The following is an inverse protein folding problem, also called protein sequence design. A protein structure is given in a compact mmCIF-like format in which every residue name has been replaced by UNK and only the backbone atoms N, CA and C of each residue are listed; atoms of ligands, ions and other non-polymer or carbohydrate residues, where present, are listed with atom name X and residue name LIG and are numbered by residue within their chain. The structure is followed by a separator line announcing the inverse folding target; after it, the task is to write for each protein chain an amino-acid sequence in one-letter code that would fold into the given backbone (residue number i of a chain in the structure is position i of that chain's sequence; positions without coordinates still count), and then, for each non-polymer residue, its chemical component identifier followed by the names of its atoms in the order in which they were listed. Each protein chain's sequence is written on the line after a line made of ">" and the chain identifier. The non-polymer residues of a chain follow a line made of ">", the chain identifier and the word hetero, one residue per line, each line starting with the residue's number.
data_IF_796127128094
#
_entry.id   IF_796127128094
#
_cell.length_a   1.000
_cell.length_b   1.000
_cell.length_c   1.000
_cell.angle_alpha   90.00
_cell.angle_beta   90.00
_cell.angle_gamma   90.00
#
_symmetry.space_group_name_H-M   'P 1'
#
loop_
_entity.id
_entity.type
_entity.pdbx_description
1 polymer ?
#
# COMPACT_ATOMS: atom_id res chain seq x y z
N UNK A 1 -21.44 -15.02 19.55
CA UNK A 1 -21.54 -13.84 20.02
C UNK A 1 -20.36 -12.82 20.11
N UNK A 2 -19.22 -13.07 20.75
CA UNK A 2 -17.77 -12.41 20.66
C UNK A 2 -17.63 -12.01 19.64
N UNK A 3 -17.41 -13.40 18.75
CA UNK A 3 -16.77 -13.65 17.20
C UNK A 3 -17.66 -13.00 16.26
N UNK A 4 -18.87 -13.17 16.40
CA UNK A 4 -19.56 -11.96 15.40
C UNK A 4 -19.51 -10.56 15.78
N UNK A 5 -19.58 -10.26 17.03
CA UNK A 5 -19.10 -8.80 17.40
C UNK A 5 -17.93 -8.77 16.58
N UNK A 6 -16.82 -9.08 16.21
CA UNK A 6 -15.26 -8.71 15.85
C UNK A 6 -15.69 -8.96 14.38
N UNK A 7 -16.04 -10.06 13.83
CA UNK A 7 -16.67 -10.10 12.44
C UNK A 7 -17.28 -8.91 11.63
N UNK A 8 -18.53 -8.94 12.43
CA UNK A 8 -19.41 -8.50 11.66
C UNK A 8 -19.54 -6.24 12.05
N UNK A 9 -19.60 -6.55 13.64
CA UNK A 9 -19.55 -5.14 14.00
C UNK A 9 -18.30 -4.35 14.21
N UNK A 10 -17.33 -4.75 13.53
CA UNK A 10 -15.98 -3.86 13.42
C UNK A 10 -15.65 -3.81 15.20
N UNK A 11 -15.66 -4.80 15.97
CA UNK A 11 -15.16 -4.61 17.58
C UNK A 11 -14.00 -4.65 17.48
N UNK A 12 -12.96 -3.99 18.19
CA UNK A 12 -11.18 -4.23 18.63
C UNK A 12 -11.16 -5.10 19.77
N UNK A 13 -10.62 -6.12 19.66
CA UNK A 13 -9.80 -7.19 20.66
C UNK A 13 -8.61 -6.89 20.76
N UNK A 14 -8.40 -6.83 22.26
CA UNK A 14 -6.83 -7.24 22.49
C UNK A 14 -6.83 -7.82 23.60
N UNK A 15 -5.46 -9.04 23.09
CA UNK A 15 -5.02 -9.98 24.36
C UNK A 15 -4.06 -9.80 24.71
N UNK A 16 -3.47 -9.83 25.82
CA UNK A 16 -2.43 -9.63 26.80
C UNK A 16 -1.91 -10.89 27.25
N UNK A 17 -1.13 -11.11 27.16
CA UNK A 17 -0.29 -11.92 28.41
C UNK A 17 -0.34 -13.32 28.55
N UNK A 18 -0.53 -14.19 27.53
CA UNK A 18 -0.37 -15.34 27.88
C UNK A 18 -0.11 -16.44 26.43
N UNK A 19 1.33 -16.60 26.37
CA UNK A 19 1.42 -17.88 25.05
C UNK A 19 0.64 -18.92 24.87
N UNK A 20 0.04 -19.90 25.67
CA UNK A 20 -0.21 -20.39 25.58
C UNK A 20 -2.03 -21.05 26.58
N UNK A 21 -2.70 -20.65 26.30
CA UNK A 21 -4.19 -21.38 26.51
C UNK A 21 -5.25 -22.24 25.39
N UNK A 22 -5.36 -23.45 25.46
CA UNK A 22 -6.00 -23.67 24.63
C UNK A 22 -7.49 -23.14 24.82
N UNK A 23 -7.76 -22.16 23.64
CA UNK A 23 -9.18 -21.38 23.40
C UNK A 23 -9.13 -20.32 22.87
N UNK A 24 -10.27 -19.78 22.30
CA UNK A 24 -11.12 -20.13 21.27
C UNK A 24 -11.07 -20.31 19.65
N UNK A 25 -10.62 -21.53 19.69
CA UNK A 25 -10.29 -21.97 18.37
C UNK A 25 -10.14 -20.83 17.16
N UNK A 26 -9.75 -21.35 16.08
CA UNK A 26 -8.58 -20.22 14.87
C UNK A 26 -8.89 -18.97 14.88
N UNK A 27 -9.97 -18.29 15.11
CA UNK A 27 -10.06 -17.21 15.06
C UNK A 27 -9.66 -15.81 15.67
N UNK A 28 -9.93 -15.90 16.97
CA UNK A 28 -8.74 -15.32 17.63
C UNK A 28 -7.78 -15.34 18.13
N UNK A 29 -7.26 -16.99 17.74
CA UNK A 29 -5.50 -16.64 17.73
C UNK A 29 -5.03 -17.41 16.20
N UNK A 30 -4.75 -16.43 15.57
CA UNK A 30 -4.10 -16.30 14.11
C UNK A 30 -2.74 -16.56 14.25
N UNK A 31 -2.03 -16.07 15.57
CA UNK A 31 -0.60 -16.03 15.47
C UNK A 31 0.06 -17.12 15.69
N UNK A 32 0.94 -17.31 14.74
CA UNK A 32 2.00 -18.05 14.98
C UNK A 32 2.69 -17.86 16.39
N UNK A 33 3.65 -18.11 17.02
CA UNK A 33 4.56 -17.95 18.24
C UNK A 33 5.46 -18.24 17.79
N UNK A 34 6.78 -18.36 17.33
CA UNK A 34 8.13 -18.79 17.34
C UNK A 34 8.74 -18.73 19.17
N UNK A 35 8.89 -20.01 19.35
CA UNK A 35 9.37 -19.87 20.82
C UNK A 35 10.64 -20.90 20.78
N UNK A 36 11.76 -20.56 21.72
CA UNK A 36 12.40 -21.77 21.94
C UNK A 36 11.71 -23.04 22.20
N UNK A 37 12.20 -23.91 21.95
CA UNK A 37 11.10 -25.54 22.29
C UNK A 37 11.11 -25.79 23.69
N UNK A 38 11.89 -25.27 24.49
CA UNK A 38 11.68 -25.14 26.39
C UNK A 38 11.34 -24.74 26.87
N UNK A 39 10.27 -23.63 26.02
CA UNK A 39 9.16 -22.85 26.57
C UNK A 39 8.24 -23.78 26.61
N UNK A 40 7.93 -25.16 26.09
CA UNK A 40 6.32 -26.16 26.35
C UNK A 40 6.83 -26.65 27.42
N UNK A 41 8.13 -26.52 28.24
CA UNK A 41 8.31 -27.23 29.56
C UNK A 41 7.95 -26.40 30.99
N UNK A 42 7.78 -25.56 30.87
CA UNK A 42 6.95 -24.40 31.49
C UNK A 42 7.71 -23.37 32.96
N UNK A 43 8.89 -23.52 32.11
CA UNK A 43 10.16 -22.47 32.70
C UNK A 43 9.94 -20.72 31.83
N UNK A 44 8.69 -20.47 31.81
CA UNK A 44 8.90 -19.27 30.82
C UNK A 44 9.82 -17.85 31.84
N UNK A 45 10.71 -18.05 32.07
CA UNK A 45 11.20 -16.77 32.51
C UNK A 45 11.01 -15.75 32.00
N UNK A 46 10.56 -14.55 32.34
CA UNK A 46 10.23 -13.36 31.40
C UNK A 46 12.12 -12.81 31.20
N UNK A 47 12.09 -12.40 29.48
CA UNK A 47 13.03 -11.29 29.20
C UNK A 47 12.81 -10.48 29.31
N UNK A 48 13.77 -9.61 29.72
CA UNK A 48 14.00 -8.04 29.42
C UNK A 48 13.84 -7.09 27.94
N UNK A 49 13.58 -6.87 27.42
CA UNK A 49 13.54 -6.34 25.89
C UNK A 49 13.48 -4.54 26.05
N UNK A 50 14.14 -3.85 25.18
CA UNK A 50 14.11 -2.58 24.48
C UNK A 50 13.04 -2.84 23.68
N UNK A 51 11.97 -1.56 23.68
CA UNK A 51 11.01 -1.06 22.69
C UNK A 51 10.92 -0.70 21.80
N UNK A 52 10.87 -0.76 20.53
CA UNK A 52 10.47 0.49 19.55
C UNK A 52 9.20 0.16 18.53
N UNK A 53 8.64 0.92 18.72
CA UNK A 53 7.17 1.61 18.65
C UNK A 53 7.16 1.69 16.88
N UNK A 54 5.63 1.31 16.50
CA UNK A 54 5.66 1.53 14.76
C UNK A 54 5.73 2.85 14.75
N UNK A 55 5.25 3.79 15.17
CA UNK A 55 5.19 4.95 15.58
C UNK A 55 6.74 6.20 15.17
N UNK A 56 7.84 5.20 15.88
CA UNK A 56 9.39 5.72 15.68
C UNK A 56 10.11 5.47 16.50
N UNK A 57 9.12 5.71 17.53
CA UNK A 57 9.52 6.12 19.16
C UNK A 57 10.33 4.78 19.21
N UNK A 58 12.01 4.82 20.07
CA UNK A 58 12.44 3.98 20.74
C UNK A 58 12.15 4.39 22.31
N UNK A 59 12.56 3.62 22.70
CA UNK A 59 12.36 3.16 24.31
C UNK A 59 13.36 2.96 24.65
N UNK A 60 14.10 3.46 25.13
CA UNK A 60 15.60 3.14 26.25
C UNK A 60 15.76 2.33 27.03
N UNK A 61 14.56 2.46 27.95
CA UNK A 61 14.12 1.27 28.88
C UNK A 61 13.40 0.39 28.69
N UNK A 62 14.10 -0.90 29.08
CA UNK A 62 13.44 -2.74 29.50
C UNK A 62 12.50 -2.60 29.82
N UNK A 63 11.43 -3.60 29.30
CA UNK A 63 10.42 -4.08 29.94
C UNK A 63 10.23 -5.76 29.61
N UNK A 64 9.86 -6.28 30.42
CA UNK A 64 9.33 -7.67 30.70
C UNK A 64 8.48 -8.55 29.71
N UNK A 65 9.08 -8.83 28.67
CA UNK A 65 8.47 -9.69 27.70
C UNK A 65 7.68 -11.35 27.81
N UNK A 66 7.13 -12.05 27.44
CA UNK A 66 6.77 -13.54 27.23
C UNK A 66 8.15 -13.77 26.61
N UNK A 67 8.90 -14.96 26.72
CA UNK A 67 10.10 -16.13 26.00
C UNK A 67 9.65 -16.10 24.23
N UNK A 68 8.37 -16.01 24.19
CA UNK A 68 7.73 -16.08 22.78
C UNK A 68 7.80 -15.09 21.91
N UNK A 69 8.08 -15.04 20.66
CA UNK A 69 7.50 -13.71 19.82
C UNK A 69 6.81 -13.87 18.82
N UNK A 70 5.97 -13.14 17.95
CA UNK A 70 5.13 -13.42 17.00
C UNK A 70 5.58 -13.36 15.79
N UNK A 71 5.27 -14.76 14.94
CA UNK A 71 6.27 -15.03 13.49
C UNK A 71 5.15 -13.82 12.74
N UNK A 72 5.68 -13.14 11.63
CA UNK A 72 4.84 -12.30 10.88
C UNK A 72 4.62 -12.79 9.98
N UNK A 73 2.52 -12.95 9.94
CA UNK A 73 2.33 -13.08 9.16
C UNK A 73 1.63 -11.92 7.47
N UNK A 74 1.30 -12.48 6.66
CA UNK A 74 0.66 -11.58 5.86
C UNK A 74 -0.73 -11.09 6.69
N UNK A 75 -0.85 -9.36 6.11
CA UNK A 75 -1.90 -8.28 6.54
C UNK A 75 -1.81 -8.38 7.99
N UNK A 76 -0.64 -8.67 8.43
CA UNK A 76 -0.24 -8.23 10.00
C UNK A 76 0.56 -6.90 10.12
N UNK A 77 -0.29 -5.93 10.80
CA UNK A 77 0.37 -5.22 11.64
C UNK A 77 1.77 -4.94 12.67
N UNK A 78 2.34 -5.03 13.05
CA UNK A 78 3.63 -4.85 14.18
C UNK A 78 2.77 -3.40 14.49
N UNK A 79 3.03 -3.22 15.98
CA UNK A 79 2.69 -1.98 16.72
C UNK A 79 4.08 -2.03 17.64
N UNK A 80 4.68 -2.90 17.93
CA UNK A 80 5.70 -3.38 18.99
C UNK A 80 6.44 -4.28 18.58
N UNK A 81 7.98 -3.59 18.58
CA UNK A 81 9.28 -4.55 18.53
C UNK A 81 10.65 -4.62 19.09
N UNK A 82 11.11 -5.15 19.22
CA UNK A 82 12.29 -5.11 19.53
C UNK A 82 13.93 -4.43 18.73
N UNK A 83 14.80 -4.08 19.21
CA UNK A 83 15.92 -4.13 18.27
C UNK A 83 16.29 -4.94 16.77
N UNK A 84 16.14 -6.01 17.89
CA UNK A 84 16.56 -7.29 16.64
C UNK A 84 15.35 -7.77 15.93
N UNK A 85 14.04 -6.80 15.86
CA UNK A 85 13.26 -7.19 14.90
C UNK A 85 12.23 -7.97 15.17
N UNK A 86 12.47 -8.31 16.13
CA UNK A 86 11.16 -9.71 17.09
C UNK A 86 10.17 -9.11 17.42
N UNK A 87 8.99 -9.43 17.09
CA UNK A 87 7.49 -8.88 16.80
C UNK A 87 6.82 -8.78 18.00
N UNK A 88 6.83 -7.98 19.30
CA UNK A 88 6.00 -8.45 20.66
C UNK A 88 5.03 -7.87 20.63
N UNK A 89 4.18 -6.74 19.76
CA UNK A 89 2.81 -6.63 19.61
C UNK A 89 2.29 -6.35 18.10
N UNK A 90 1.33 -6.66 18.09
CA UNK A 90 1.07 -7.02 16.42
C UNK A 90 -0.89 -7.05 16.55
N UNK A 91 -1.62 -6.11 15.18
CA UNK A 91 -2.82 -6.45 15.23
C UNK A 91 -2.80 -7.24 13.92
N UNK A 92 -4.09 -7.82 13.76
CA UNK A 92 -4.25 -7.99 12.55
C UNK A 92 -6.11 -8.24 12.38
N UNK A 93 -6.38 -8.12 11.22
CA UNK A 93 -8.15 -8.00 10.57
C UNK A 93 -8.38 -9.51 11.08
N UNK A 94 -9.89 -9.43 11.43
CA UNK A 94 -10.62 -10.78 11.37
C UNK A 94 -11.79 -10.15 10.87
N UNK A 95 -12.06 -10.58 9.88
CA UNK A 95 -13.61 -9.35 9.15
C UNK A 95 -13.83 -8.20 8.91
N UNK A 96 -14.39 -7.77 9.67
CA UNK A 96 -14.33 -5.91 10.18
C UNK A 96 -14.11 -5.31 11.37
N UNK A 97 -13.59 -6.52 12.26
CA UNK A 97 -12.71 -5.73 13.15
C UNK A 97 -10.94 -6.29 13.41
N UNK A 98 -10.51 -5.88 14.26
CA UNK A 98 -9.25 -6.12 14.16
C UNK A 98 -9.34 -6.92 15.99
N UNK A 99 -8.25 -7.52 16.13
CA UNK A 99 -7.36 -8.74 17.17
C UNK A 99 -6.08 -8.03 17.08
N UNK A 100 -5.70 -7.90 18.18
CA UNK A 100 -4.54 -7.03 18.83
C UNK A 100 -3.69 -8.36 19.85
N UNK A 101 -3.00 -8.78 19.45
CA UNK A 101 -1.68 -9.19 20.66
C UNK A 101 -0.71 -8.72 21.37
N UNK A 102 -0.65 -8.88 22.47
CA UNK A 102 0.89 -8.13 23.13
C UNK A 102 1.52 -8.90 24.09
N UNK A 103 2.90 -9.70 24.15
CA UNK A 103 3.50 -10.30 24.62
C UNK A 103 4.51 -9.30 25.99
N UNK A 104 4.01 -8.17 26.10
CA UNK A 104 4.59 -7.19 26.83
C UNK A 104 3.77 -7.54 28.21
N UNK A 105 4.24 -7.86 29.32
CA UNK A 105 4.51 -7.92 30.43
C UNK A 105 4.52 -6.82 31.48
N UNK A 106 3.88 -6.39 33.05
CA UNK A 106 4.53 -5.84 33.57
C UNK A 106 4.59 -3.82 32.94
N UNK A 107 3.97 -4.13 32.44
CA UNK A 107 3.86 -2.15 31.19
C UNK A 107 3.34 -1.31 32.43
N UNK A 108 3.24 -1.79 33.58
CA UNK A 108 2.62 -0.83 34.81
C UNK A 108 3.52 -0.16 35.48
N UNK A 109 4.71 -1.25 35.57
CA UNK A 109 6.10 -0.61 35.76
C UNK A 109 6.56 0.90 35.33
N UNK A 110 6.23 1.36 33.67
CA UNK A 110 6.82 2.87 33.50
C UNK A 110 6.41 3.79 34.35
N UNK A 111 4.76 3.83 34.44
CA UNK A 111 4.51 5.64 35.01
C UNK A 111 5.26 4.96 36.82
N UNK A 112 5.60 3.70 37.04
CA UNK A 112 5.86 3.89 38.42
C UNK A 112 7.77 3.93 38.59
N UNK A 113 8.63 3.71 37.24
CA UNK A 113 9.67 4.11 37.16
C UNK A 113 9.67 5.96 36.10
N UNK A 114 8.85 6.71 36.41
CA UNK A 114 8.82 7.96 36.29
C UNK A 114 8.81 7.89 34.54
N UNK A 115 8.64 7.04 34.07
CA UNK A 115 7.89 6.94 32.27
C UNK A 115 6.67 6.93 32.03
N UNK A 116 5.37 7.77 32.31
CA UNK A 116 4.51 7.80 31.89
C UNK A 116 4.13 7.80 30.59
N UNK A 117 4.78 8.64 29.82
CA UNK A 117 5.06 9.04 28.36
C UNK A 117 5.08 7.89 27.84
N UNK A 118 6.16 6.93 27.85
CA UNK A 118 5.78 5.33 27.39
C UNK A 118 4.93 4.69 27.47
N UNK A 119 4.34 4.63 28.64
CA UNK A 119 3.10 3.98 29.07
C UNK A 119 1.98 4.25 27.87
N UNK A 120 1.86 5.79 28.02
CA UNK A 120 0.29 6.11 27.27
C UNK A 120 1.08 6.35 25.80
N UNK A 121 2.05 6.63 25.41
CA UNK A 121 2.53 6.01 23.76
C UNK A 121 1.83 4.58 23.19
N UNK A 122 2.78 4.16 24.34
CA UNK A 122 2.28 2.49 23.77
C UNK A 122 0.59 2.03 24.03
N UNK A 123 -0.10 2.15 24.96
CA UNK A 123 -1.29 1.84 25.22
C UNK A 123 -2.16 2.56 23.85
N UNK A 124 -1.54 3.84 24.07
CA UNK A 124 -2.23 4.77 22.87
C UNK A 124 -2.90 4.22 21.40
N UNK A 125 -0.93 3.98 20.76
CA UNK A 125 -1.01 2.78 19.37
C UNK A 125 -1.72 2.03 19.52
N UNK A 126 -1.25 0.89 20.71
CA UNK A 126 -1.80 -0.29 20.32
C UNK A 126 -3.80 -0.22 20.64
N UNK A 127 -4.84 0.62 21.65
CA UNK A 127 -5.84 0.73 21.58
C UNK A 127 -6.27 1.67 20.31
N UNK A 128 -5.61 2.83 19.52
CA UNK A 128 -5.74 3.08 17.98
C UNK A 128 -5.57 1.77 17.00
N UNK A 129 -4.89 0.98 16.90
CA UNK A 129 -4.76 0.30 16.09
C UNK A 129 -5.91 -0.70 16.24
N UNK A 130 -6.52 -1.13 16.83
CA UNK A 130 -7.98 -1.91 17.36
C UNK A 130 -9.33 -1.15 17.30
N UNK A 131 -8.83 0.28 17.62
CA UNK A 131 -10.18 0.94 18.13
C UNK A 131 -11.29 0.79 17.05
N UNK A 132 -12.13 0.86 16.85
CA UNK A 132 -13.47 0.58 16.05
C UNK A 132 -13.86 1.99 15.40
N UNK A 133 -13.37 1.91 14.01
CA UNK A 133 -13.11 3.04 13.27
C UNK A 133 -14.78 4.05 13.02
N UNK A 134 -14.35 5.12 13.31
CA UNK A 134 -15.48 6.27 13.80
C UNK A 134 -16.44 5.73 12.54
N UNK A 135 -17.92 5.30 13.44
CA UNK A 135 -19.04 4.91 12.34
C UNK A 135 -19.29 5.36 11.31
N UNK A 136 -19.05 5.19 10.12
CA UNK A 136 -19.23 5.48 9.00
C UNK A 136 -20.27 6.63 8.98
N UNK A 137 -20.62 7.83 8.49
CA UNK A 137 -21.40 8.53 7.94
C UNK A 137 -21.69 8.16 6.25
N UNK A 138 -22.40 9.08 5.66
CA UNK A 138 -22.09 8.53 4.57
C UNK A 138 -21.05 8.76 3.87
N UNK A 139 -20.15 7.91 3.84
CA UNK A 139 -18.72 8.04 3.38
C UNK A 139 -18.53 9.55 3.03
N UNK A 140 -16.54 9.52 3.24
CA UNK A 140 -16.21 11.53 3.03
C UNK A 140 -15.03 11.15 1.67
N UNK A 141 -14.74 11.72 1.18
CA UNK A 141 -13.86 11.72 0.08
C UNK A 141 -12.57 13.14 0.80
N UNK A 142 -11.04 12.79 0.59
CA UNK A 142 -10.31 13.07 1.10
C UNK A 142 -9.11 12.72 0.22
N UNK A 143 -8.37 14.20 0.36
CA UNK A 143 -7.28 14.24 -0.94
C UNK A 143 -5.89 13.64 0.58
N UNK A 144 -5.39 12.40 -0.46
CA UNK A 144 -4.32 11.56 0.18
C UNK A 144 -3.08 12.44 0.82
N UNK A 145 -2.69 12.98 -0.04
CA UNK A 145 -1.59 14.11 0.55
C UNK A 145 -2.32 15.43 0.96
N UNK A 146 -2.76 15.34 1.93
CA UNK A 146 -3.51 16.17 2.77
C UNK A 146 -2.31 17.59 2.27
N UNK A 147 -2.72 19.07 2.61
CA UNK A 147 -1.97 20.13 2.90
C UNK A 147 -0.95 20.52 1.50
N UNK A 148 -0.66 19.64 0.36
CA UNK A 148 0.14 20.25 -0.67
C UNK A 148 -0.77 20.54 -1.57
N UNK A 149 -0.18 22.15 -2.55
CA UNK A 149 -0.62 22.48 -3.48
C UNK A 149 -0.62 21.62 -4.62
N UNK A 150 -2.38 21.62 -5.26
CA UNK A 150 -2.57 20.87 -6.26
C UNK A 150 -2.41 21.53 -7.77
N UNK A 151 -1.69 20.47 -8.70
CA UNK A 151 -1.43 21.25 -9.87
C UNK A 151 -2.00 20.61 -11.04
N UNK A 152 -1.81 22.03 -12.10
CA UNK A 152 -3.19 21.36 -13.31
C UNK A 152 -2.22 20.29 -14.29
N UNK A 153 -2.22 19.14 -14.82
CA UNK A 153 -1.28 18.17 -15.28
C UNK A 153 -0.97 17.50 -14.49
N UNK A 154 -0.68 17.18 -13.15
CA UNK A 154 -0.89 16.81 -11.94
C UNK A 154 -1.75 15.23 -11.71
N UNK A 155 -1.43 14.17 -11.32
CA UNK A 155 -2.27 13.27 -10.98
C UNK A 155 -2.91 13.55 -9.33
N UNK A 156 -3.84 13.80 -8.95
CA UNK A 156 -3.99 14.18 -7.69
C UNK A 156 -4.87 12.34 -7.45
N UNK A 157 -4.33 11.86 -6.12
CA UNK A 157 -4.96 10.84 -5.80
C UNK A 157 -6.03 11.05 -4.26
N UNK A 158 -7.11 10.51 -4.44
CA UNK A 158 -8.41 10.62 -3.96
C UNK A 158 -8.69 9.72 -3.21
N UNK A 159 -8.96 9.95 -1.72
CA UNK A 159 -9.07 8.66 -1.12
C UNK A 159 -11.08 8.40 -0.21
N UNK A 160 -11.45 7.81 -0.57
CA UNK A 160 -12.83 7.61 -0.32
C UNK A 160 -13.08 6.66 1.14
N UNK A 161 -13.36 7.28 2.15
CA UNK A 161 -13.53 6.20 3.82
C UNK A 161 -14.98 6.46 4.28
N UNK A 162 -15.76 5.30 4.27
CA UNK A 162 -16.72 5.43 4.55
C UNK A 162 -17.64 3.47 4.97
N UNK A 163 -18.65 3.57 4.70
CA UNK A 163 -19.50 2.16 5.48
C UNK A 163 -18.64 1.49 3.92
N UNK A 164 -18.70 0.07 4.07
CA UNK A 164 -18.09 -1.09 3.02
C UNK A 164 -19.40 -1.06 2.02
N UNK A 165 -20.25 -0.90 2.31
CA UNK A 165 -21.73 -1.24 1.97
C UNK A 165 -21.86 0.28 0.85
N UNK A 166 -21.45 1.36 1.87
CA UNK A 166 -21.25 2.98 0.41
C UNK A 166 -20.53 3.18 0.25
N UNK A 167 -19.06 2.37 -0.18
CA UNK A 167 -18.07 2.61 -0.95
C UNK A 167 -18.52 2.98 -2.89
N UNK A 168 -17.97 4.01 -3.09
CA UNK A 168 -18.73 3.66 -4.47
C UNK A 168 -17.74 3.09 -5.35
N UNK A 169 -18.07 2.46 -6.34
CA UNK A 169 -17.48 2.03 -7.46
C UNK A 169 -17.04 3.08 -8.88
N UNK A 170 -17.77 4.18 -9.01
CA UNK A 170 -17.73 5.67 -9.62
C UNK A 170 -17.94 6.65 -8.91
N UNK A 171 -16.90 7.34 -9.52
CA UNK A 171 -17.22 8.92 -9.06
C UNK A 171 -17.11 9.93 -9.95
N UNK A 172 -17.55 10.78 -9.82
CA UNK A 172 -17.72 11.93 -11.10
C UNK A 172 -17.00 13.53 -10.07
N UNK A 173 -15.59 13.34 -11.43
CA UNK A 173 -14.83 14.43 -10.92
C UNK A 173 -14.84 15.79 -11.98
N UNK A 174 -14.57 16.80 -11.68
CA UNK A 174 -14.33 18.04 -12.54
C UNK A 174 -14.36 19.48 -12.06
N UNK A 175 -14.61 20.42 -12.74
CA UNK A 175 -14.41 21.99 -12.89
C UNK A 175 -15.94 22.46 -12.08
N UNK A 176 -16.09 23.06 -10.96
CA UNK A 176 -17.17 22.88 -9.95
C UNK A 176 -18.31 23.78 -10.91
N UNK A 177 -19.51 23.79 -10.58
CA UNK A 177 -20.31 24.60 -11.72
C UNK A 177 -20.38 24.49 -12.97
N UNK A 178 -19.26 22.81 -13.78
CA UNK A 178 -18.91 22.60 -15.38
C UNK A 178 -20.04 21.61 -15.25
N UNK A 179 -20.60 21.49 -16.67
CA UNK A 179 -21.85 20.86 -17.08
C UNK A 179 -20.77 19.47 -17.56
N UNK A 180 -19.20 19.42 -17.60
CA UNK A 180 -19.15 18.08 -17.76
C UNK A 180 -17.75 18.01 -16.69
N UNK A 181 -18.38 16.36 -15.73
CA UNK A 181 -17.68 15.82 -15.22
C UNK A 181 -17.07 14.64 -15.53
N UNK A 182 -15.76 14.40 -15.37
CA UNK A 182 -15.05 12.68 -15.81
C UNK A 182 -15.85 11.78 -14.71
N UNK A 183 -16.00 10.54 -15.31
CA UNK A 183 -16.22 9.51 -14.67
C UNK A 183 -15.00 8.94 -13.59
N UNK A 184 -14.52 8.37 -12.58
CA UNK A 184 -13.60 8.33 -12.07
C UNK A 184 -14.29 6.48 -11.34
N UNK A 185 -13.02 5.41 -11.69
CA UNK A 185 -13.03 4.36 -11.39
C UNK A 185 -12.07 4.04 -9.76
N UNK A 186 -13.42 3.72 -8.96
CA UNK A 186 -13.19 3.99 -7.40
C UNK A 186 -12.16 2.48 -7.23
N UNK A 187 -10.71 1.81 -6.69
CA UNK A 187 -10.15 0.69 -6.68
C UNK A 187 -10.62 0.76 -4.96
N UNK A 188 -11.05 -0.44 -4.67
CA UNK A 188 -11.32 -0.57 -3.34
C UNK A 188 -10.32 -1.37 -2.79
N UNK A 189 -9.49 -0.88 -1.86
CA UNK A 189 -8.31 -1.40 -0.91
C UNK A 189 -8.71 -2.98 -0.48
N UNK A 190 -7.61 -4.15 -0.75
CA UNK A 190 -8.40 -5.12 -0.23
C UNK A 190 -8.55 -5.59 1.20
N UNK A 191 -7.67 -4.86 1.68
CA UNK A 191 -6.88 -4.70 3.03
C UNK A 191 -8.23 -3.72 3.90
N UNK A 192 -8.83 -3.00 3.38
CA UNK A 192 -9.33 -2.09 4.28
C UNK A 192 -10.69 -1.73 3.03
N UNK A 193 -11.68 -2.34 3.52
CA UNK A 193 -13.15 -2.78 2.15
C UNK A 193 -13.88 -1.86 2.23
N UNK A 194 -13.82 -0.70 3.47
CA UNK A 194 -14.21 0.28 3.60
C UNK A 194 -13.74 1.91 3.12
N UNK A 195 -12.74 1.60 2.57
CA UNK A 195 -11.22 2.53 1.81
C UNK A 195 -11.47 2.08 0.35
N UNK A 196 -11.76 3.20 -0.61
CA UNK A 196 -11.53 2.93 -2.10
C UNK A 196 -10.47 4.53 -2.50
N UNK A 197 -9.80 4.00 -3.44
CA UNK A 197 -9.10 5.38 -4.25
C UNK A 197 -9.17 5.55 -5.76
N UNK A 198 -9.08 7.10 -5.93
CA UNK A 198 -9.55 7.14 -7.57
C UNK A 198 -8.04 8.18 -7.37
N UNK A 199 -7.56 8.12 -8.72
CA UNK A 199 -7.04 9.00 -9.53
C UNK A 199 -8.01 9.91 -10.22
N UNK A 200 -7.42 11.87 -10.02
CA UNK A 200 -8.21 12.35 -11.14
C UNK A 200 -7.02 12.91 -11.77
N UNK A 201 -6.89 13.50 -12.74
CA UNK A 201 -5.90 14.55 -13.68
C UNK A 201 -6.44 15.38 -14.34
N UNK A 202 -6.84 17.00 -13.20
CA UNK A 202 -7.07 18.02 -14.25
C UNK A 202 -6.10 18.88 -15.03
N UNK A 203 -7.45 19.11 -16.02
CA UNK A 203 -6.84 20.19 -17.20
C UNK A 203 -6.72 21.76 -17.23
N UNK A 204 -7.82 22.07 -16.06
CA UNK A 204 -7.92 23.37 -16.18
C UNK A 204 -7.44 23.86 -14.38
N UNK A 205 -7.30 24.81 -14.13
CA UNK A 205 -7.33 25.29 -12.99
C UNK A 205 -8.47 26.12 -12.61
N UNK A 206 -8.91 26.09 -11.52
CA UNK A 206 -9.74 26.26 -10.09
C UNK A 206 -10.31 25.70 -9.43
N UNK A 207 -11.44 25.91 -9.06
CA UNK A 207 -11.92 24.69 -7.95
C UNK A 207 -12.67 23.54 -8.80
N UNK A 208 -12.29 22.54 -8.39
CA UNK A 208 -12.68 21.11 -8.66
C UNK A 208 -13.79 20.53 -7.44
N UNK A 209 -14.38 19.81 -7.85
CA UNK A 209 -15.47 18.49 -6.91
C UNK A 209 -15.27 17.53 -7.30
N UNK A 210 -15.03 16.30 -6.28
CA UNK A 210 -15.31 15.10 -6.59
C UNK A 210 -16.28 14.94 -5.81
N UNK A 211 -17.44 14.60 -6.38
CA UNK A 211 -18.62 13.73 -5.85
C UNK A 211 -19.01 12.40 -6.00
N UNK A 212 -19.65 11.24 -5.25
CA UNK A 212 -19.73 9.91 -5.57
C UNK A 212 -20.83 10.39 -6.43
N UNK A 213 -21.53 8.71 -7.31
CA UNK A 213 -22.50 8.49 -8.44
C UNK A 213 -24.03 9.07 -7.35
N UNK A 214 -24.10 8.43 -6.17
CA UNK A 214 -25.08 9.26 -5.47
C UNK A 214 -25.53 10.65 -4.84
N UNK A 215 -24.75 11.39 -5.13
CA UNK A 215 -24.55 12.97 -4.37
C UNK A 215 -24.17 13.20 -3.42
N UNK A 216 -24.03 11.90 -2.29
CA UNK A 216 -23.98 12.04 -0.72
C UNK A 216 -22.84 12.27 -0.33
N UNK A 217 -21.69 11.72 -0.47
CA UNK A 217 -20.52 12.44 -0.52
C UNK A 217 -19.81 13.83 -1.68
N UNK A 218 -19.30 14.47 -1.18
CA UNK A 218 -18.23 15.35 -1.59
C UNK A 218 -17.05 16.11 -1.51
N UNK A 219 -16.41 16.58 -2.16
CA UNK A 219 -15.03 17.48 -1.83
C UNK A 219 -14.92 18.15 -2.84
N UNK A 220 -14.55 19.59 -2.21
CA UNK A 220 -14.13 20.37 -3.07
C UNK A 220 -12.52 20.68 -3.03
N UNK A 221 -11.96 20.82 -4.10
CA UNK A 221 -9.95 21.34 -3.68
C UNK A 221 -10.36 22.66 -4.90
N UNK A 222 -9.00 22.93 -4.99
CA UNK A 222 -8.19 23.87 -5.46
C UNK A 222 -7.12 23.60 -6.24
N UNK A 223 -7.28 23.49 -7.58
CA UNK A 223 -6.24 22.96 -8.27
C UNK A 223 -5.52 24.60 -9.07
N UNK A 224 -4.28 24.76 -8.78
CA UNK A 224 -3.53 25.77 -8.98
C UNK A 224 -2.86 25.35 -10.79
N UNK A 225 -2.73 26.67 -11.00
CA UNK A 225 -2.30 26.92 -12.47
C UNK A 225 -0.83 25.79 -12.43
N UNK A 226 -0.24 25.70 -13.81
CA UNK A 226 0.62 24.73 -13.97
C UNK A 226 2.03 25.70 -14.02
N UNK A 227 1.78 26.49 -13.84
CA UNK A 227 2.70 28.08 -13.28
C UNK A 227 2.87 28.39 -12.22
N UNK A 228 1.85 28.13 -11.43
CA UNK A 228 2.08 29.13 -10.35
C UNK A 228 2.81 28.71 -9.26
N UNK A 229 3.26 29.07 -7.94
CA UNK A 229 3.74 28.77 -6.81
C UNK A 229 5.48 28.64 -7.29
N UNK A 230 6.21 29.39 -7.99
CA UNK A 230 7.47 28.52 -8.81
C UNK A 230 8.80 28.17 -7.17
N UNK A 231 8.25 28.69 -6.29
CA UNK A 231 9.29 28.61 -5.52
C UNK A 231 9.10 27.33 -4.20
N UNK A 232 7.48 26.55 -4.34
CA UNK A 232 7.07 26.03 -3.73
C UNK A 232 7.39 24.40 -4.64
N UNK A 233 7.77 24.83 -5.94
CA UNK A 233 8.38 24.27 -6.82
C UNK A 233 9.53 23.73 -6.85
N UNK A 234 10.31 24.66 -6.66
CA UNK A 234 11.75 24.80 -6.37
C UNK A 234 11.92 24.07 -5.38
N UNK A 235 11.70 24.16 -4.32
CA UNK A 235 11.52 23.78 -2.74
C UNK A 235 11.18 22.17 -3.31
N UNK A 236 10.17 21.18 -3.59
CA UNK A 236 9.71 20.08 -3.73
C UNK A 236 11.06 19.57 -4.34
N UNK A 237 11.41 20.15 -5.81
CA UNK A 237 12.43 19.52 -6.51
C UNK A 237 13.66 19.26 -5.57
N UNK A 238 14.26 20.19 -4.80
CA UNK A 238 14.93 20.28 -3.79
C UNK A 238 15.32 19.02 -2.96
N UNK A 239 14.15 18.85 -2.03
CA UNK A 239 13.62 18.07 -1.45
C UNK A 239 13.82 16.50 -2.08
N UNK A 240 13.10 16.53 -3.72
CA UNK A 240 12.73 15.14 -4.14
C UNK A 240 14.53 14.59 -4.74
N UNK A 241 15.55 15.58 -5.24
CA UNK A 241 16.84 15.28 -5.29
C UNK A 241 17.76 15.12 -4.29
N UNK A 242 17.22 15.83 -2.80
CA UNK A 242 17.96 15.31 -1.93
C UNK A 242 17.56 13.96 -1.45
N UNK A 243 16.30 13.41 -1.67
CA UNK A 243 16.11 12.23 -1.43
C UNK A 243 16.50 10.94 -1.96
N UNK A 244 16.56 11.57 -3.37
CA UNK A 244 17.44 10.23 -4.87
C UNK A 244 19.30 10.32 -4.17
N UNK A 245 19.48 11.64 -4.22
CA UNK A 245 20.90 11.39 -3.66
C UNK A 245 21.19 10.99 -2.30
N UNK A 246 20.43 10.71 -0.88
CA UNK A 246 20.38 10.04 0.35
C UNK A 246 19.94 8.63 -0.02
N UNK A 247 19.09 8.10 -1.31
CA UNK A 247 19.04 6.82 -1.23
C UNK A 247 20.04 6.18 -2.50
N UNK A 248 20.25 7.23 -3.05
CA UNK A 248 21.89 6.82 -4.05
C UNK A 248 23.08 6.57 -3.36
N UNK A 249 23.56 7.12 -2.24
CA UNK A 249 24.70 6.97 -1.34
C UNK A 249 24.55 5.50 -0.90
N UNK A 250 23.31 5.10 -0.43
CA UNK A 250 23.20 3.70 0.05
C UNK A 250 23.08 2.46 -1.68
N UNK A 251 23.90 2.80 -2.71
CA UNK A 251 23.90 2.31 -3.78
C UNK A 251 25.15 1.47 -3.01
N UNK A 252 24.88 -0.41 -2.89
CA UNK A 252 25.91 -0.95 -2.88
C UNK A 252 26.41 -0.94 -3.83
N UNK A 253 28.22 -1.49 -4.27
CA UNK A 253 28.54 -1.23 -5.12
C UNK A 253 28.49 -2.52 -6.69
N UNK A 254 27.98 -2.13 -7.32
CA UNK A 254 27.32 -2.97 -8.29
C UNK A 254 27.25 -4.08 -7.88
N UNK A 255 25.67 -4.24 -7.93
CA UNK A 255 24.96 -6.23 -7.64
C UNK A 255 25.83 -6.50 -8.77
N UNK A 256 26.69 -7.41 -8.36
CA UNK A 256 27.28 -8.56 -8.96
C UNK A 256 25.77 -9.42 -9.56
N UNK A 257 26.26 -9.66 -11.20
CA UNK A 257 24.69 -10.31 -11.57
C UNK A 257 24.27 -11.43 -10.78
N UNK A 258 23.23 -11.16 -10.18
CA UNK A 258 22.65 -12.21 -9.66
C UNK A 258 22.47 -13.75 -10.26
N UNK A 259 23.60 -14.75 -9.61
CA UNK A 259 23.40 -15.88 -10.32
C UNK A 259 22.03 -16.37 -10.58
N UNK A 260 21.36 -16.00 -12.01
CA UNK A 260 20.28 -16.79 -12.21
C UNK A 260 21.07 -18.49 -12.30
N UNK A 261 20.05 -19.40 -11.49
CA UNK A 261 20.35 -21.02 -11.98
C UNK A 261 20.51 -21.09 -13.43
N UNK A 262 21.25 -21.94 -13.46
CA UNK A 262 21.66 -22.26 -14.96
C UNK A 262 20.32 -22.67 -15.61
N UNK A 263 19.25 -23.43 -15.18
CA UNK A 263 18.49 -23.20 -16.21
C UNK A 263 17.17 -22.85 -16.97
N UNK A 264 17.19 -21.37 -16.21
CA UNK A 264 16.45 -20.24 -16.87
C UNK A 264 16.62 -19.67 -17.54
N UNK A 265 18.40 -19.28 -17.76
CA UNK A 265 18.80 -19.00 -18.67
C UNK A 265 19.00 -19.16 -20.35
N UNK A 266 19.08 -20.98 -20.05
CA UNK A 266 18.77 -21.58 -21.22
C UNK A 266 17.62 -21.91 -22.17
N UNK A 267 16.59 -21.22 -21.55
CA UNK A 267 15.06 -21.38 -21.95
C UNK A 267 14.94 -19.97 -22.42
N UNK A 268 15.11 -19.14 -21.78
CA UNK A 268 15.08 -17.60 -22.50
C UNK A 268 15.90 -17.76 -23.67
N UNK A 269 17.03 -17.94 -24.02
CA UNK A 269 18.11 -17.57 -24.92
C UNK A 269 17.20 -18.18 -26.42
N UNK A 270 16.59 -19.32 -26.32
CA UNK A 270 16.07 -20.30 -27.81
C UNK A 270 14.84 -19.51 -28.02
N UNK A 271 14.19 -19.06 -27.09
CA UNK A 271 12.57 -18.36 -27.57
C UNK A 271 13.39 -17.18 -28.41
N UNK A 272 14.24 -15.71 -27.66
CA UNK A 272 15.02 -15.05 -28.12
C UNK A 272 15.09 -15.20 -29.84
N UNK A 273 15.62 -16.53 -30.18
CA UNK A 273 15.82 -16.67 -31.75
C UNK A 273 15.14 -17.21 -32.70
N UNK A 274 13.70 -17.94 -31.81
CA UNK A 274 12.69 -18.32 -32.44
C UNK A 274 11.95 -16.48 -32.97
N UNK A 275 11.95 -15.94 -31.76
CA UNK A 275 11.16 -14.88 -31.93
C UNK A 275 12.15 -13.81 -33.24
N UNK A 276 13.12 -13.86 -33.17
CA UNK A 276 13.80 -13.37 -34.22
C UNK A 276 14.16 -14.05 -35.53
N UNK A 277 14.16 -14.97 -36.14
CA UNK A 277 14.39 -16.03 -36.46
C UNK A 277 12.30 -15.37 -37.49
N UNK A 278 11.34 -15.64 -36.48
CA UNK A 278 9.93 -15.66 -37.03
C UNK A 278 9.54 -13.79 -37.41
N UNK A 279 10.21 -12.71 -36.88
CA UNK A 279 10.44 -11.42 -37.80
C UNK A 279 11.19 -11.38 -38.75
N UNK A 280 12.17 -11.88 -39.07
CA UNK A 280 12.62 -11.76 -40.05
C UNK A 280 12.25 -12.49 -41.76
N UNK A 281 11.66 -13.68 -40.85
CA UNK A 281 10.42 -14.51 -41.96
C UNK A 281 9.02 -13.88 -42.35
N UNK A 282 8.79 -13.15 -41.44
CA UNK A 282 7.89 -11.98 -41.46
C UNK A 282 7.97 -10.45 -42.58
N UNK A 283 9.65 -10.34 -42.01
CA UNK A 283 9.87 -8.80 -42.73
C UNK A 283 10.30 -9.37 -44.44
N UNK A 284 10.43 -10.11 -44.31
CA UNK A 284 11.25 -10.60 -45.73
C UNK A 284 9.93 -11.06 -46.48
N UNK A 285 9.02 -11.81 -46.28
CA UNK A 285 7.46 -11.73 -46.73
C UNK A 285 7.03 -10.88 -47.01
N UNK A 286 6.88 -9.53 -46.41
CA UNK A 286 6.12 -8.14 -46.65
C UNK A 286 7.31 -7.60 -47.80
N UNK A 287 8.36 -7.46 -47.35
CA UNK A 287 9.40 -7.25 -48.55
C UNK A 287 9.01 -7.47 -49.83
N UNK A 288 8.95 -9.11 -50.15
CA UNK A 288 8.84 -9.63 -50.99
C UNK A 288 7.52 -9.02 -52.00
N UNK A 289 5.91 -9.17 -51.32
CA UNK A 289 4.58 -8.37 -51.84
C UNK A 289 5.52 -6.73 -52.26
N UNK A 290 6.03 -6.08 -51.65
CA UNK A 290 5.86 -4.81 -51.99
C UNK A 290 7.18 -4.71 -53.19
N UNK A 291 8.21 -5.80 -53.48
CA UNK A 291 8.69 -5.32 -54.64
C UNK A 291 7.93 -6.33 -56.01
N UNK A 292 6.70 -6.95 -55.87
CA UNK A 292 6.06 -7.48 -57.04
C UNK A 292 4.80 -6.50 -57.40
N UNK A 293 4.31 -5.87 -56.28
CA UNK A 293 3.45 -4.81 -56.77
C UNK A 293 4.28 -3.64 -57.29
N UNK A 294 5.65 -3.58 -56.69
CA UNK A 294 6.31 -2.32 -57.63
C UNK A 294 6.64 -2.60 -59.46
N UNK A 295 6.52 -3.97 -59.48
CA UNK A 295 6.74 -4.24 -60.73
C UNK A 295 5.43 -4.35 -61.71
N UNK A 296 4.71 -5.05 -61.12
CA UNK A 296 3.02 -4.91 -61.88
C UNK A 296 2.97 -3.60 -62.10
N UNK A 297 3.05 -2.68 -61.24
CA UNK A 297 3.36 -1.47 -61.52
C UNK A 297 3.61 -0.99 -62.58
N UNK A 298 4.95 -0.93 -62.97
CA UNK A 298 6.17 -0.80 -64.04
C UNK A 298 5.23 -1.33 -65.59
N UNK A 299 5.35 -2.78 -65.16
CA UNK A 299 3.92 -3.39 -66.45
C UNK A 299 2.79 -3.12 -66.69
N UNK A 300 2.12 -2.01 -65.92
CA UNK A 300 0.77 -1.36 -66.35
C UNK A 300 0.90 -0.58 -66.85
N UNK A 301 2.17 0.77 -66.36
CA UNK A 301 2.78 1.85 -67.84
C UNK A 301 3.19 1.44 -68.80
N UNK A 302 4.10 0.57 -68.83
CA UNK A 302 4.24 0.26 -70.35
C UNK A 302 3.00 -0.51 -71.06
N UNK A 303 2.39 -0.97 -70.97
CA UNK A 303 1.22 -1.25 -71.27
C UNK A 303 -0.06 -0.48 -71.72
N UNK A 304 -0.22 0.80 -70.84
CA UNK A 304 -1.01 1.86 -71.38
C UNK A 304 -0.30 2.64 -72.16
N UNK A 305 1.13 3.07 -72.17
CA UNK A 305 1.94 3.78 -73.06
C UNK A 305 2.07 3.29 -74.51
N UNK A 306 1.71 1.78 -74.88
CA UNK A 306 1.66 1.62 -76.17
C UNK A 306 0.19 1.27 -76.91
N UNK A 307 -0.64 1.80 -76.15
CA UNK A 307 -2.13 2.14 -76.53
C UNK A 307 -2.57 3.49 -77.36
N UNK A 308 -1.83 4.29 -76.96
CA UNK A 308 -1.23 5.85 -77.96
C UNK A 308 -0.93 5.72 -78.39
#
# INVERSE_FOLDING_TARGET
>A
ALEDAVRDRSLGLLLVGETAAPGPGPFFAPWTFAGDERSAAGDDEPRLVRLRLAGGMDLAEPVATLSAEIVPAPLMRWLARDPQGRVLCAAMRRGHGWVARSLLIDTWRWPQGGHPEIFGAYWSETLSAIARPPAAGPGRWSLEKGGAPLFVGEAIQLAWVGAPEAVPATALAGLRGASAAIPLNCARDPAEPARAEAIYWPAQPGWHEVRSADGKASLAFYVQAAGALPAWRAERRRIATARLVATGTNAAPAAAPVATSPDSARTAAWMAWVAWSVFLLGAGILWSEQRDSSRQDLAGLESSARLR
#
